data_IF_717304475486
#
_entry.id   IF_717304475486
#
_cell.length_a   1.000
_cell.length_b   1.000
_cell.length_c   1.000
_cell.angle_alpha   90.00
_cell.angle_beta   90.00
_cell.angle_gamma   90.00
#
_symmetry.space_group_name_H-M   'P 1'
#
loop_
_entity.id
_entity.type
_entity.pdbx_description
1 polymer ?
#
# COMPACT_ATOMS: atom_id res chain seq x y z
N UNK A 1 -61.78 -3.10 -48.23
CA UNK A 1 -60.79 -4.19 -46.59
C UNK A 1 -60.36 -2.68 -46.04
N UNK A 2 -60.78 -2.53 -44.67
CA UNK A 2 -61.11 -1.36 -43.77
C UNK A 2 -59.51 -1.59 -43.32
N UNK A 3 -58.97 0.33 -43.68
CA UNK A 3 -57.70 0.32 -43.41
C UNK A 3 -57.74 0.20 -41.37
N UNK A 4 -57.38 -1.07 -40.92
CA UNK A 4 -57.36 -0.34 -39.58
C UNK A 4 -56.02 0.52 -38.71
N UNK A 5 -56.43 1.52 -37.98
CA UNK A 5 -56.56 2.61 -37.18
C UNK A 5 -55.05 1.97 -36.86
N UNK A 6 -54.37 1.83 -37.57
CA UNK A 6 -52.74 1.43 -36.56
C UNK A 6 -52.32 2.77 -35.79
N UNK A 7 -52.99 2.24 -34.32
CA UNK A 7 -51.73 3.13 -32.82
C UNK A 7 -50.49 3.57 -33.98
N UNK A 8 -49.96 3.95 -34.14
CA UNK A 8 -48.64 4.10 -34.47
C UNK A 8 -48.05 4.54 -33.00
N UNK A 9 -47.18 3.72 -32.56
CA UNK A 9 -46.36 3.54 -31.20
C UNK A 9 -45.30 4.71 -31.87
N UNK A 10 -45.19 5.47 -30.61
CA UNK A 10 -44.17 6.42 -30.97
C UNK A 10 -42.94 5.85 -31.11
N UNK A 11 -42.27 6.73 -32.17
CA UNK A 11 -40.45 6.20 -32.28
C UNK A 11 -40.19 7.16 -31.32
N UNK A 12 -39.16 6.46 -30.32
CA UNK A 12 -38.13 6.85 -29.19
C UNK A 12 -36.89 7.71 -29.91
N UNK A 13 -37.56 7.99 -31.11
CA UNK A 13 -36.29 8.86 -32.29
C UNK A 13 -35.38 9.93 -31.25
N UNK A 14 -34.32 10.01 -30.97
CA UNK A 14 -33.67 11.07 -29.55
C UNK A 14 -34.13 10.80 -28.63
N UNK A 15 -34.34 9.48 -27.96
CA UNK A 15 -34.47 8.88 -26.42
C UNK A 15 -32.93 8.54 -26.44
N UNK A 16 -32.29 8.30 -24.94
CA UNK A 16 -31.19 7.91 -24.72
C UNK A 16 -31.94 6.46 -25.00
N UNK A 17 -31.14 5.30 -25.41
CA UNK A 17 -31.26 3.73 -25.34
C UNK A 17 -30.65 3.42 -24.10
N UNK A 18 -29.77 3.94 -23.43
CA UNK A 18 -29.41 3.91 -22.09
C UNK A 18 -29.49 4.89 -21.21
N UNK A 19 -30.32 4.34 -19.72
CA UNK A 19 -30.55 5.56 -18.78
C UNK A 19 -29.80 5.00 -17.91
N UNK A 20 -28.22 5.37 -17.46
CA UNK A 20 -27.61 5.06 -16.37
C UNK A 20 -28.11 6.06 -14.92
N UNK A 21 -28.65 5.68 -13.69
CA UNK A 21 -28.43 6.41 -12.50
C UNK A 21 -27.55 6.23 -11.72
N UNK A 22 -26.52 7.20 -11.59
CA UNK A 22 -25.65 6.69 -10.55
C UNK A 22 -25.59 7.61 -9.24
N UNK A 23 -25.95 7.26 -8.07
CA UNK A 23 -25.68 7.92 -7.20
C UNK A 23 -24.43 8.37 -7.04
N UNK A 24 -24.09 9.81 -6.25
CA UNK A 24 -23.25 10.74 -5.74
C UNK A 24 -22.64 10.65 -7.77
N UNK A 25 -23.19 10.78 -8.79
CA UNK A 25 -22.50 11.55 -9.80
C UNK A 25 -22.31 13.17 -9.81
N UNK A 26 -23.27 13.93 -9.37
CA UNK A 26 -22.10 15.16 -8.98
C UNK A 26 -21.87 15.40 -8.15
N UNK A 27 -21.20 14.42 -7.56
CA UNK A 27 -19.90 14.88 -6.50
C UNK A 27 -18.32 14.38 -7.45
N UNK A 28 -18.99 13.22 -8.00
CA UNK A 28 -17.93 12.25 -9.05
C UNK A 28 -17.63 13.50 -10.03
N UNK A 29 -18.71 14.66 -10.47
CA UNK A 29 -18.86 15.37 -11.19
C UNK A 29 -17.74 16.97 -11.06
N UNK A 30 -18.50 17.35 -9.55
CA UNK A 30 -17.61 18.02 -9.17
C UNK A 30 -15.74 17.67 -8.52
N UNK A 31 -15.35 16.72 -8.41
CA UNK A 31 -13.67 15.89 -8.11
C UNK A 31 -13.65 16.06 -9.31
N UNK A 32 -14.17 15.67 -10.23
CA UNK A 32 -13.66 15.13 -12.07
C UNK A 32 -13.05 16.89 -12.19
N UNK A 33 -13.94 18.05 -11.83
CA UNK A 33 -13.66 19.27 -12.44
C UNK A 33 -12.09 19.72 -11.37
N UNK A 34 -12.44 19.34 -10.16
CA UNK A 34 -11.39 19.88 -9.37
C UNK A 34 -9.79 18.93 -9.53
N UNK A 35 -10.34 17.82 -10.22
CA UNK A 35 -9.00 17.18 -11.23
C UNK A 35 -8.43 17.38 -11.97
N UNK A 36 -9.08 18.07 -12.82
CA UNK A 36 -8.51 19.25 -14.28
C UNK A 36 -8.15 20.58 -13.68
N UNK A 37 -8.91 21.32 -12.91
CA UNK A 37 -8.18 22.55 -12.55
C UNK A 37 -7.02 22.06 -11.50
N UNK A 38 -6.99 21.08 -11.00
CA UNK A 38 -5.64 20.92 -10.34
C UNK A 38 -4.49 20.26 -11.04
N UNK A 39 -4.58 19.73 -12.30
CA UNK A 39 -3.38 19.41 -13.69
C UNK A 39 -3.37 18.06 -13.16
N UNK A 40 -4.33 17.19 -12.49
CA UNK A 40 -4.03 15.91 -11.87
C UNK A 40 -5.14 15.08 -12.76
N UNK A 41 -5.59 15.59 -14.09
CA UNK A 41 -6.56 14.72 -15.35
C UNK A 41 -6.17 15.89 -16.46
N UNK A 42 -6.30 15.11 -17.58
CA UNK A 42 -6.51 15.78 -18.59
C UNK A 42 -7.80 16.24 -19.14
N UNK A 43 -8.61 17.26 -19.94
CA UNK A 43 -9.56 17.06 -20.45
C UNK A 43 -9.82 16.38 -21.76
N UNK A 44 -8.78 15.91 -22.40
CA UNK A 44 -9.24 14.73 -23.59
C UNK A 44 -9.50 13.55 -23.02
N UNK A 45 -9.32 13.34 -21.71
CA UNK A 45 -9.86 12.17 -20.86
C UNK A 45 -11.37 11.99 -20.77
N UNK A 46 -12.30 13.02 -20.53
CA UNK A 46 -13.63 13.09 -20.50
C UNK A 46 -14.18 12.60 -21.85
N UNK A 47 -13.60 12.61 -23.39
CA UNK A 47 -14.07 12.40 -24.19
C UNK A 47 -14.18 10.92 -23.83
N UNK A 48 -12.90 10.41 -23.69
CA UNK A 48 -12.32 9.15 -23.86
C UNK A 48 -13.20 8.04 -22.72
N UNK A 49 -13.86 8.94 -21.42
CA UNK A 49 -14.26 8.18 -20.68
C UNK A 49 -15.76 8.72 -21.14
N UNK A 50 -16.90 8.62 -22.38
CA UNK A 50 -17.34 8.46 -22.88
C UNK A 50 -18.97 9.41 -21.84
N UNK A 51 -17.70 10.56 -21.06
CA UNK A 51 -19.10 11.57 -20.42
C UNK A 51 -18.84 11.19 -18.92
N UNK A 52 -18.24 9.95 -18.57
CA UNK A 52 -19.21 9.74 -17.48
C UNK A 52 -18.17 10.24 -16.51
N UNK A 53 -18.37 10.59 -15.21
CA UNK A 53 -17.29 11.26 -14.15
C UNK A 53 -16.75 10.15 -13.34
N UNK A 54 -17.35 8.80 -13.11
CA UNK A 54 -16.33 7.69 -12.24
C UNK A 54 -15.62 7.00 -13.19
N UNK A 55 -15.57 6.71 -14.44
CA UNK A 55 -14.38 6.50 -15.65
C UNK A 55 -13.63 7.50 -15.87
N UNK A 56 -14.16 8.72 -15.88
CA UNK A 56 -13.11 10.06 -16.08
C UNK A 56 -11.70 9.57 -15.11
N UNK A 57 -12.36 10.03 -13.59
CA UNK A 57 -11.70 9.70 -12.44
C UNK A 57 -11.08 8.34 -12.02
N UNK A 58 -11.37 7.45 -12.69
CA UNK A 58 -10.74 6.42 -12.59
C UNK A 58 -9.70 5.93 -13.43
N UNK A 59 -9.86 6.45 -15.15
CA UNK A 59 -8.85 6.64 -16.86
C UNK A 59 -8.09 7.59 -15.80
N UNK A 60 -8.29 8.71 -14.95
CA UNK A 60 -7.06 9.98 -14.60
C UNK A 60 -5.88 9.17 -13.96
N UNK A 61 -6.58 8.33 -12.60
CA UNK A 61 -5.37 7.97 -11.58
C UNK A 61 -5.05 6.62 -12.37
N UNK A 62 -4.98 5.64 -12.77
CA UNK A 62 -4.71 4.83 -13.70
C UNK A 62 -3.72 5.33 -14.72
N UNK A 63 -4.18 6.73 -15.20
CA UNK A 63 -2.99 6.88 -16.46
C UNK A 63 -1.82 7.82 -15.53
N UNK A 64 -2.19 8.23 -14.20
CA UNK A 64 -1.47 8.88 -13.58
C UNK A 64 -0.62 7.93 -12.55
N UNK A 65 -0.65 7.18 -12.46
CA UNK A 65 -0.24 6.06 -11.84
C UNK A 65 0.81 5.16 -12.69
N UNK A 66 0.31 4.83 -13.91
CA UNK A 66 1.05 4.78 -14.96
C UNK A 66 2.04 5.42 -15.39
N UNK A 67 2.08 6.77 -14.73
CA UNK A 67 3.13 7.65 -14.68
C UNK A 67 4.41 7.89 -13.84
N UNK A 68 3.78 6.79 -12.43
CA UNK A 68 4.50 7.17 -11.77
C UNK A 68 4.81 5.61 -11.15
N UNK A 69 5.37 4.61 -12.23
CA UNK A 69 6.04 3.20 -12.13
C UNK A 69 4.96 2.34 -11.54
N UNK A 70 4.19 2.23 -11.53
CA UNK A 70 2.99 1.52 -11.37
C UNK A 70 3.24 0.09 -11.94
N UNK A 71 3.62 -0.24 -13.43
CA UNK A 71 4.34 -1.67 -14.00
C UNK A 71 5.68 -1.65 -12.87
N UNK A 72 6.75 -0.88 -12.39
CA UNK A 72 7.56 -1.18 -11.79
C UNK A 72 7.27 -1.94 -10.17
N UNK A 73 6.21 -0.76 -9.51
CA UNK A 73 5.67 -1.08 -7.98
C UNK A 73 4.84 -2.55 -8.29
N UNK A 74 3.84 -2.87 -9.28
CA UNK A 74 2.95 -4.28 -9.38
C UNK A 74 4.49 -5.91 -9.52
N UNK A 75 5.40 -5.13 -9.81
CA UNK A 75 6.43 -6.33 -9.59
C UNK A 75 6.80 -7.22 -7.99
N UNK A 76 6.75 -6.41 -7.17
CA UNK A 76 6.63 -6.73 -5.78
C UNK A 76 5.69 -6.65 -5.14
N UNK A 77 4.48 -5.40 -5.06
CA UNK A 77 3.41 -4.98 -4.55
C UNK A 77 2.38 -5.26 -5.05
N UNK A 78 1.02 -6.27 -4.38
CA UNK A 78 -0.41 -6.51 -4.94
C UNK A 78 -1.29 -5.41 -3.88
N UNK A 79 -1.00 -4.11 -4.69
CA UNK A 79 -1.83 -3.02 -4.05
C UNK A 79 -2.96 -2.23 -4.70
N UNK A 80 -4.15 -1.92 -4.29
CA UNK A 80 -5.18 -0.82 -5.26
C UNK A 80 -4.95 0.25 -4.19
N UNK A 81 -5.28 1.44 -5.32
CA UNK A 81 -5.88 2.49 -4.74
C UNK A 81 -7.09 2.99 -5.41
N UNK A 82 -7.87 2.99 -3.69
CA UNK A 82 -9.52 3.89 -3.67
C UNK A 82 -9.31 4.97 -3.73
N UNK A 83 -10.52 5.56 -4.26
CA UNK A 83 -10.96 7.03 -4.25
C UNK A 83 -12.49 7.00 -3.60
N UNK A 84 -12.32 7.52 -2.65
CA UNK A 84 -13.75 7.64 -2.08
C UNK A 84 -14.16 8.77 -0.82
N UNK A 85 -15.42 9.15 -1.01
CA UNK A 85 -16.09 9.91 -0.16
C UNK A 85 -16.53 9.09 1.56
N UNK A 86 -15.99 8.50 1.43
CA UNK A 86 -16.26 7.41 2.62
C UNK A 86 -15.46 6.37 2.77
N UNK A 87 -14.76 6.47 3.78
CA UNK A 87 -14.22 4.60 4.19
C UNK A 87 -15.26 3.84 4.69
N UNK A 88 -16.19 3.81 5.39
CA UNK A 88 -17.05 3.07 6.28
C UNK A 88 -17.66 2.63 4.54
N UNK A 89 -17.28 0.84 4.67
CA UNK A 89 -18.10 -0.17 3.38
C UNK A 89 -19.30 -0.85 3.95
N UNK A 90 -19.71 -0.29 4.89
CA UNK A 90 -21.01 -1.20 5.46
C UNK A 90 -22.42 0.01 6.09
N UNK A 91 -22.01 1.07 6.92
CA UNK A 91 -23.05 2.12 6.76
C UNK A 91 -22.99 3.30 5.70
N UNK A 92 -23.74 2.95 5.06
CA UNK A 92 -24.49 4.21 4.35
C UNK A 92 -24.79 5.36 5.58
N UNK A 93 -23.77 5.73 6.77
CA UNK A 93 -24.44 6.10 7.91
C UNK A 93 -24.38 8.07 7.40
N UNK A 94 -25.34 8.60 8.03
CA UNK A 94 -25.92 10.27 8.14
C UNK A 94 -25.26 11.12 7.48
N UNK A 95 -23.83 11.19 6.94
CA UNK A 95 -22.94 11.49 6.11
C UNK A 95 -24.25 11.94 4.83
N UNK A 96 -24.01 13.17 4.34
CA UNK A 96 -24.38 13.63 2.55
C UNK A 96 -23.90 12.56 2.04
N UNK A 97 -24.44 11.77 0.74
CA UNK A 97 -23.47 11.06 -0.08
C UNK A 97 -23.13 11.69 -0.61
N UNK A 98 -22.14 11.96 -1.55
CA UNK A 98 -21.18 12.99 -1.70
C UNK A 98 -20.52 14.16 -1.65
N UNK A 99 -20.11 13.86 -0.35
CA UNK A 99 -19.81 15.44 0.16
C UNK A 99 -17.76 15.61 -0.15
N UNK A 100 -17.54 16.29 -1.60
CA UNK A 100 -16.75 16.45 -2.06
C UNK A 100 -15.92 17.23 -1.24
N UNK A 101 -16.04 17.84 0.19
CA UNK A 101 -15.15 18.22 0.88
C UNK A 101 -14.57 17.57 1.61
N UNK A 102 -14.83 16.26 1.81
CA UNK A 102 -13.89 15.34 2.62
C UNK A 102 -13.74 14.13 1.87
N UNK A 103 -12.73 14.09 0.85
CA UNK A 103 -12.42 13.22 -0.01
C UNK A 103 -10.92 12.02 0.49
N UNK A 104 -11.13 11.01 -0.04
CA UNK A 104 -9.55 9.96 0.46
C UNK A 104 -9.30 9.09 -0.72
N UNK A 105 -8.09 8.53 -0.85
CA UNK A 105 -7.28 7.99 -1.18
C UNK A 105 -7.16 7.28 -0.13
N UNK A 106 -7.30 5.80 -0.82
CA UNK A 106 -7.29 4.79 0.17
C UNK A 106 -6.09 3.74 -0.29
N UNK A 107 -4.73 3.25 0.21
CA UNK A 107 -3.92 2.16 -0.25
C UNK A 107 -4.41 0.69 0.06
N UNK A 108 -4.77 -0.29 -0.57
CA UNK A 108 -5.11 -1.12 0.46
C UNK A 108 -4.19 -2.45 -0.31
N UNK A 109 -3.70 -3.70 0.27
CA UNK A 109 -2.95 -5.01 -0.11
C UNK A 109 -4.34 -5.85 -0.68
N UNK A 110 -4.21 -6.34 -1.71
CA UNK A 110 -5.02 -7.48 -2.26
C UNK A 110 -4.15 -8.90 -2.09
N UNK A 111 -2.52 -8.67 -1.53
CA UNK A 111 -2.10 -9.71 -1.20
C UNK A 111 -0.48 -9.19 -0.45
N UNK A 112 -0.04 -10.15 0.28
CA UNK A 112 1.72 -9.62 0.33
C UNK A 112 2.20 -9.88 -0.52
N UNK A 113 3.58 -9.59 -1.25
CA UNK A 113 4.49 -9.39 -1.96
C UNK A 113 5.83 -10.13 -0.79
N UNK A 114 6.69 -10.77 -1.56
CA UNK A 114 7.53 -11.37 -0.78
C UNK A 114 9.20 -11.22 -0.77
N UNK A 115 9.70 -11.25 0.41
CA UNK A 115 11.18 -10.35 0.38
C UNK A 115 11.86 -11.48 1.25
N UNK A 116 13.14 -12.05 0.89
CA UNK A 116 13.86 -12.84 1.23
C UNK A 116 15.17 -12.09 1.72
N UNK A 117 15.68 -11.83 3.02
CA UNK A 117 16.60 -10.65 3.51
C UNK A 117 18.10 -11.58 3.29
N UNK A 118 18.21 -12.95 3.76
CA UNK A 118 19.33 -13.83 4.29
C UNK A 118 20.63 -13.70 3.58
N UNK A 119 20.09 -13.38 2.41
CA UNK A 119 21.35 -13.64 1.43
C UNK A 119 22.23 -12.14 1.46
N UNK A 120 21.17 -11.08 1.09
CA UNK A 120 21.72 -9.81 1.38
C UNK A 120 22.33 -9.53 2.38
N UNK A 121 21.82 -10.02 3.79
CA UNK A 121 22.22 -9.77 5.44
C UNK A 121 23.47 -10.28 5.40
N UNK A 122 23.90 -11.62 4.73
CA UNK A 122 25.51 -12.31 4.94
C UNK A 122 25.90 -11.64 4.07
N UNK A 123 25.72 -11.21 2.50
CA UNK A 123 26.65 -9.98 2.08
C UNK A 123 27.07 -8.99 2.43
N UNK A 124 26.06 -7.99 3.26
CA UNK A 124 26.22 -6.82 3.80
C UNK A 124 27.16 -7.06 5.40
N UNK A 125 27.37 -8.25 5.81
CA UNK A 125 28.41 -8.93 6.92
C UNK A 125 29.60 -8.91 6.58
N UNK A 126 29.76 -9.73 5.31
CA UNK A 126 31.02 -9.87 4.99
C UNK A 126 31.24 -8.20 4.64
N UNK A 127 31.19 -7.43 4.56
CA UNK A 127 31.86 -5.85 3.99
C UNK A 127 31.83 -4.96 5.67
N UNK A 128 30.78 -5.18 6.50
CA UNK A 128 31.09 -4.55 7.78
C UNK A 128 29.86 -5.42 8.60
N UNK A 129 30.21 -5.58 10.18
CA UNK A 129 29.34 -6.68 10.96
C UNK A 129 27.95 -6.06 11.16
N UNK A 130 27.90 -4.44 11.29
CA UNK A 130 26.84 -3.54 11.56
C UNK A 130 25.55 -3.37 10.23
N UNK A 131 26.19 -3.36 8.58
CA UNK A 131 25.72 -3.56 8.15
C UNK A 131 24.45 -3.58 7.57
N UNK A 132 24.28 -5.19 7.83
CA UNK A 132 23.16 -6.01 8.18
C UNK A 132 21.50 -5.18 8.67
N UNK A 133 22.48 -4.95 10.29
CA UNK A 133 21.06 -4.09 11.25
C UNK A 133 20.68 -2.79 10.48
N UNK A 134 22.12 -2.35 9.89
CA UNK A 134 21.63 -0.58 9.22
C UNK A 134 21.19 -0.70 7.94
N UNK A 135 21.09 -1.68 7.48
CA UNK A 135 19.88 -2.12 5.79
C UNK A 135 18.49 -2.54 6.34
N UNK A 136 18.38 -3.40 7.42
CA UNK A 136 17.06 -3.89 7.62
C UNK A 136 16.14 -2.81 8.14
N UNK A 137 16.96 -1.87 9.35
CA UNK A 137 16.61 -0.70 9.82
C UNK A 137 15.70 0.57 8.47
N UNK A 138 16.78 0.90 7.64
CA UNK A 138 16.33 1.57 6.29
C UNK A 138 15.48 1.00 5.48
N UNK A 139 15.62 -0.27 5.06
CA UNK A 139 14.76 -0.92 4.31
C UNK A 139 13.35 -1.42 5.09
N UNK A 140 12.97 -1.70 6.27
CA UNK A 140 11.70 -1.69 6.85
C UNK A 140 11.36 -0.58 7.40
N UNK A 141 12.15 0.69 7.97
CA UNK A 141 11.44 1.74 8.47
C UNK A 141 11.63 2.75 7.23
N UNK A 142 11.56 2.84 6.33
CA UNK A 142 11.24 3.36 5.15
C UNK A 142 9.87 2.79 4.31
N UNK A 143 9.52 1.37 4.57
CA UNK A 143 8.16 0.58 4.07
C UNK A 143 6.98 0.86 4.61
N UNK A 144 7.49 0.47 5.83
CA UNK A 144 6.51 0.58 7.25
C UNK A 144 6.23 2.10 7.76
N UNK A 145 6.47 3.06 6.76
CA UNK A 145 6.24 4.31 7.08
C UNK A 145 4.86 4.46 5.83
N UNK A 146 4.66 3.41 5.13
CA UNK A 146 3.82 4.11 3.92
C UNK A 146 2.66 2.52 3.98
N UNK A 147 3.19 1.56 3.89
CA UNK A 147 2.84 0.06 3.89
C UNK A 147 3.10 -0.68 4.89
N UNK A 148 2.41 -1.44 5.18
CA UNK A 148 2.74 -2.32 6.40
C UNK A 148 3.15 -3.54 5.70
N UNK A 149 4.87 -3.97 6.46
CA UNK A 149 5.53 -4.86 6.42
C UNK A 149 5.14 -5.84 7.44
N UNK A 150 4.53 -7.55 6.95
CA UNK A 150 5.17 -8.31 8.17
C UNK A 150 6.57 -8.48 8.36
N UNK A 151 6.96 -8.45 9.20
CA UNK A 151 8.71 -8.93 9.72
C UNK A 151 8.76 -9.88 10.93
N UNK A 152 10.13 -10.35 11.40
CA UNK A 152 10.15 -10.79 12.27
C UNK A 152 9.83 -10.06 14.07
N UNK A 153 9.51 -9.24 13.95
CA UNK A 153 8.72 -8.05 15.07
C UNK A 153 7.49 -8.55 15.11
N UNK A 154 6.90 -8.77 13.95
CA UNK A 154 5.62 -9.52 14.25
C UNK A 154 5.35 -10.42 14.63
N UNK A 155 6.27 -11.40 14.15
CA UNK A 155 6.30 -12.91 14.27
C UNK A 155 6.57 -13.44 15.87
N UNK A 156 7.59 -12.15 16.35
CA UNK A 156 7.95 -12.34 17.79
C UNK A 156 6.54 -12.03 18.56
N UNK A 157 5.95 -11.09 18.20
CA UNK A 157 4.65 -10.53 18.64
C UNK A 157 3.34 -11.65 18.72
N UNK A 158 3.65 -12.24 17.40
CA UNK A 158 2.07 -13.43 17.64
C UNK A 158 2.71 -14.54 18.48
N UNK A 159 3.79 -14.67 18.80
CA UNK A 159 4.61 -15.85 19.39
C UNK A 159 4.38 -15.73 20.75
N UNK A 160 4.30 -14.41 21.19
CA UNK A 160 3.80 -13.84 22.31
C UNK A 160 2.86 -13.68 23.54
N UNK A 161 1.87 -13.14 22.28
CA UNK A 161 0.26 -13.33 22.24
C UNK A 161 0.00 -15.64 22.20
N UNK A 162 0.64 -15.99 21.88
CA UNK A 162 0.22 -16.97 22.16
C UNK A 162 0.65 -18.53 23.30
N UNK A 163 1.73 -17.34 23.61
CA UNK A 163 2.16 -17.90 24.80
C UNK A 163 1.11 -17.17 26.08
N UNK A 164 1.16 -16.18 25.98
CA UNK A 164 0.22 -15.82 26.98
C UNK A 164 -1.62 -16.37 26.91
N UNK A 165 -1.75 -16.87 26.08
CA UNK A 165 -3.23 -17.42 25.62
C UNK A 165 -2.97 -19.22 26.70
N UNK A 166 -1.62 -19.66 26.21
CA UNK A 166 -1.55 -21.36 26.61
C UNK A 166 -1.04 -21.00 27.90
N UNK A 167 -0.88 -19.99 28.46
CA UNK A 167 -0.33 -19.92 30.27
C UNK A 167 -1.21 -20.41 30.72
N UNK A 168 -2.77 -20.69 30.31
CA UNK A 168 -4.04 -20.71 31.74
C UNK A 168 -4.46 -22.23 30.66
N UNK A 169 -3.79 -22.98 29.64
CA UNK A 169 -4.25 -24.26 29.01
C UNK A 169 -2.95 -25.13 30.20
N UNK A 170 -3.96 -26.62 30.55
CA UNK A 170 -3.57 -27.43 30.99
C UNK A 170 -2.78 -28.53 30.31
N UNK A 171 -2.58 -28.20 29.03
CA UNK A 171 -2.10 -28.88 28.00
C UNK A 171 -0.55 -28.06 27.41
N UNK A 172 -0.82 -27.12 27.60
CA UNK A 172 0.41 -25.64 27.29
C UNK A 172 2.43 -26.61 27.07
N UNK A 173 2.32 -27.60 28.08
CA UNK A 173 3.60 -28.08 27.62
C UNK A 173 3.70 -28.91 26.71
N UNK A 174 2.67 -29.20 25.81
CA UNK A 174 2.54 -29.82 24.79
C UNK A 174 2.83 -29.12 23.51
N UNK A 175 2.34 -27.52 23.72
CA UNK A 175 2.55 -27.06 22.42
C UNK A 175 3.74 -26.83 21.90
N UNK A 176 4.01 -26.74 20.82
CA UNK A 176 5.43 -25.81 20.31
C UNK A 176 4.91 -24.88 19.59
N UNK A 177 5.65 -23.83 20.56
CA UNK A 177 5.84 -22.52 19.73
C UNK A 177 6.88 -22.13 18.68
N UNK A 178 6.66 -21.49 17.74
CA UNK A 178 7.50 -21.25 16.20
C UNK A 178 8.49 -20.51 17.16
N UNK A 179 10.01 -21.13 16.82
CA UNK A 179 11.48 -20.70 17.36
C UNK A 179 11.76 -19.49 16.26
N UNK A 180 11.10 -18.11 16.45
CA UNK A 180 11.69 -16.61 15.76
C UNK A 180 12.93 -16.46 16.10
N UNK A 181 13.21 -16.70 17.26
CA UNK A 181 14.70 -15.95 17.86
C UNK A 181 15.78 -16.98 17.37
N UNK A 182 15.69 -17.50 17.24
CA UNK A 182 16.74 -18.70 16.65
C UNK A 182 16.62 -18.51 15.06
N UNK A 183 15.35 -17.85 14.41
CA UNK A 183 15.72 -17.47 12.96
C UNK A 183 16.73 -15.63 13.00
N UNK A 184 16.18 -15.26 13.69
CA UNK A 184 16.99 -13.98 13.69
C UNK A 184 18.34 -13.93 13.44
N UNK A 185 18.82 -13.60 12.90
CA UNK A 185 20.50 -13.45 12.82
C UNK A 185 21.34 -13.23 13.69
N UNK A 186 22.34 -13.06 13.99
CA UNK A 186 23.22 -12.44 15.09
C UNK A 186 24.01 -10.64 15.29
N UNK A 187 24.00 -10.68 13.35
CA UNK A 187 24.10 -8.96 13.07
C UNK A 187 22.87 -8.56 13.17
N UNK A 188 21.37 -8.83 13.00
CA UNK A 188 20.23 -8.18 13.30
C UNK A 188 20.05 -7.64 14.53
N UNK A 189 20.70 -8.37 15.68
CA UNK A 189 20.52 -7.87 17.03
C UNK A 189 21.55 -6.82 17.45
N UNK A 190 22.65 -6.23 16.47
CA UNK A 190 23.52 -4.95 16.85
C UNK A 190 22.70 -3.83 16.76
N UNK A 191 23.39 -2.67 17.34
CA UNK A 191 22.97 -1.40 16.66
C UNK A 191 23.49 -0.89 15.50
N UNK A 192 22.36 -0.23 14.75
CA UNK A 192 22.11 0.33 13.15
C UNK A 192 23.65 1.79 13.66
N UNK A 193 24.18 1.40 11.89
CA UNK A 193 25.51 2.72 11.91
C UNK A 193 24.31 4.05 11.80
N UNK A 194 24.65 4.71 12.24
CA UNK A 194 24.45 6.33 11.87
C UNK A 194 24.59 7.10 10.61
N UNK A 195 23.49 8.06 9.90
CA UNK A 195 23.22 8.65 8.78
C UNK A 195 24.99 8.96 8.33
N UNK A 196 25.28 9.63 9.19
CA UNK A 196 26.83 9.99 8.75
C UNK A 196 28.23 8.96 8.40
N UNK A 197 28.04 8.27 9.45
CA UNK A 197 28.94 7.03 9.65
C UNK A 197 28.42 6.28 8.03
N UNK A 198 27.26 5.90 7.81
CA UNK A 198 27.05 5.40 5.97
C UNK A 198 27.42 6.13 5.28
N UNK A 199 27.13 7.20 4.88
CA UNK A 199 27.33 8.18 4.37
C UNK A 199 28.95 8.19 4.04
N UNK A 200 29.72 8.36 4.97
CA UNK A 200 31.23 8.30 4.62
C UNK A 200 31.72 6.48 4.06
N UNK A 201 30.30 5.78 4.39
CA UNK A 201 31.36 3.95 4.71
C UNK A 201 30.79 4.16 2.91
N UNK A 202 29.60 3.86 2.61
CA UNK A 202 29.23 3.48 1.46
C UNK A 202 29.42 3.72 0.15
N UNK A 203 30.52 4.77 -0.24
CA UNK A 203 31.29 4.92 -1.08
C UNK A 203 32.16 4.79 -1.47
N UNK A 204 32.78 3.40 -0.25
CA UNK A 204 34.09 2.80 0.04
C UNK A 204 34.02 1.42 0.09
N UNK A 205 32.44 1.28 -0.12
CA UNK A 205 32.31 -0.32 -0.33
C UNK A 205 32.94 -0.88 -1.34
N UNK A 206 33.80 -1.84 -1.14
CA UNK A 206 34.70 -2.72 -2.59
C UNK A 206 33.24 -3.46 -3.14
N UNK A 207 32.85 -4.08 -2.71
CA UNK A 207 32.01 -5.02 -3.30
C UNK A 207 30.61 -4.30 -4.11
N UNK A 208 30.72 -4.29 -5.28
CA UNK A 208 30.00 -3.40 -6.52
C UNK A 208 28.61 -4.10 -5.97
N UNK A 209 27.74 -4.83 -5.61
CA UNK A 209 26.53 -5.56 -4.84
C UNK A 209 26.06 -4.98 -3.45
N UNK A 210 27.02 -5.06 -2.83
CA UNK A 210 26.98 -4.39 -1.16
C UNK A 210 26.77 -2.96 -1.35
N UNK A 211 27.63 -2.26 -1.96
CA UNK A 211 27.55 -1.19 -2.63
C UNK A 211 25.97 -0.39 -3.02
N UNK A 212 25.38 -1.10 -4.20
CA UNK A 212 24.72 -1.01 -5.22
C UNK A 212 23.28 -0.93 -4.34
N UNK A 213 23.09 -1.93 -3.14
CA UNK A 213 21.56 -2.79 -2.40
C UNK A 213 21.94 -1.41 -1.22
N UNK A 214 23.25 -0.80 -0.82
CA UNK A 214 23.29 0.30 0.22
C UNK A 214 23.25 1.31 -0.04
N UNK A 215 23.36 1.78 -1.42
CA UNK A 215 23.29 3.25 -2.12
C UNK A 215 21.45 3.47 -2.44
N UNK A 216 20.62 2.13 -2.81
CA UNK A 216 18.97 1.75 -2.78
C UNK A 216 18.70 2.10 -1.59
N UNK A 217 19.39 1.22 -0.52
CA UNK A 217 19.08 1.46 0.71
C UNK A 217 18.51 2.94 1.31
N UNK A 218 20.04 4.04 1.14
CA UNK A 218 19.86 4.90 1.47
C UNK A 218 18.82 6.19 0.87
N UNK A 219 19.16 6.03 -0.75
CA UNK A 219 17.58 6.31 -1.59
C UNK A 219 16.38 6.25 -1.00
N UNK A 220 16.47 5.06 -0.57
CA UNK A 220 14.83 4.48 -0.04
C UNK A 220 14.01 5.12 1.35
N UNK A 221 15.59 5.06 2.29
CA UNK A 221 15.16 6.45 3.22
C UNK A 221 14.93 7.52 3.14
N UNK A 222 15.86 8.11 1.82
CA UNK A 222 15.63 9.35 2.05
C UNK A 222 14.08 9.88 0.91
N UNK A 223 13.74 8.77 0.51
CA UNK A 223 12.56 9.08 -0.49
C UNK A 223 11.50 9.20 0.58
N UNK A 224 11.65 8.02 1.42
CA UNK A 224 10.14 8.02 2.77
C UNK A 224 9.93 9.00 3.23
N UNK A 225 11.08 9.92 3.72
CA UNK A 225 11.16 10.64 4.33
C UNK A 225 11.09 12.33 3.86
N UNK A 226 10.40 12.16 1.93
CA UNK A 226 9.94 13.53 1.66
C UNK A 226 8.78 13.98 1.87
N UNK A 227 7.99 13.03 2.74
CA UNK A 227 6.59 13.60 2.72
C UNK A 227 6.31 12.95 4.16
N UNK A 228 5.26 14.13 4.88
CA UNK A 228 4.92 13.24 6.21
C UNK A 228 3.12 11.98 6.08
N UNK A 229 3.57 11.05 6.46
CA UNK A 229 2.16 10.31 6.84
C UNK A 229 1.36 10.82 7.08
N UNK A 230 0.19 11.00 6.25
CA UNK A 230 -0.91 11.75 7.07
C UNK A 230 -1.65 11.24 8.25
N UNK A 231 -1.53 12.30 9.21
CA UNK A 231 -2.90 12.01 10.60
C UNK A 231 -3.83 11.42 10.18
N UNK A 232 -4.35 10.68 10.71
CA UNK A 232 -5.68 10.42 10.62
C UNK A 232 -6.88 10.14 12.05
N UNK A 233 -7.39 11.48 11.63
CA UNK A 233 -8.33 12.40 12.77
C UNK A 233 -9.46 11.34 13.46
N UNK A 234 -9.55 11.68 14.67
CA UNK A 234 -10.64 10.60 15.51
C UNK A 234 -12.04 10.52 14.51
N UNK A 235 -12.42 11.47 14.16
CA UNK A 235 -13.33 10.99 13.03
C UNK A 235 -13.49 10.13 11.63
N UNK A 236 -12.51 10.11 11.62
CA UNK A 236 -12.23 9.32 10.40
C UNK A 236 -11.59 7.76 11.03
N UNK A 237 -11.22 7.66 12.18
CA UNK A 237 -11.23 6.57 12.91
C UNK A 237 -12.36 5.78 13.38
N UNK A 238 -13.32 6.41 13.76
CA UNK A 238 -14.97 6.35 13.99
C UNK A 238 -15.48 5.60 12.74
N UNK A 239 -14.70 5.99 11.30
CA UNK A 239 -15.46 4.87 10.18
C UNK A 239 -14.66 3.80 9.96
N UNK A 240 -13.28 3.38 10.65
CA UNK A 240 -13.06 2.12 10.61
C UNK A 240 -13.25 1.33 11.82
N UNK A 241 -14.12 1.87 12.65
CA UNK A 241 -14.01 1.23 14.20
C UNK A 241 -14.50 -0.04 13.99
N UNK A 242 -14.95 -0.87 13.05
CA UNK A 242 -15.17 -2.09 12.71
C UNK A 242 -14.38 -2.84 11.73
N UNK A 243 -13.28 -2.18 11.37
CA UNK A 243 -12.45 -3.04 10.73
C UNK A 243 -11.28 -3.44 11.26
N UNK A 244 -10.68 -4.46 10.69
CA UNK A 244 -9.54 -5.54 11.35
C UNK A 244 -8.15 -4.63 11.21
N UNK A 245 -7.08 -5.36 11.68
CA UNK A 245 -5.82 -4.88 11.33
C UNK A 245 -5.61 -4.43 9.77
N UNK A 246 -4.25 -3.59 9.56
CA UNK A 246 -4.48 -3.40 8.18
C UNK A 246 -3.55 -4.97 7.89
N UNK A 247 -3.83 -5.77 7.08
CA UNK A 247 -3.04 -6.56 5.94
C UNK A 247 -1.59 -6.08 5.58
N UNK A 248 -0.21 -7.21 5.77
CA UNK A 248 0.82 -6.75 4.95
C UNK A 248 0.74 -6.47 3.92
N UNK A 249 1.24 -5.58 3.09
CA UNK A 249 1.55 -5.51 1.36
C UNK A 249 3.24 -6.34 1.23
N UNK A 250 3.88 -6.62 2.58
CA UNK A 250 5.15 -7.83 1.63
C UNK A 250 5.05 -8.07 3.31
N UNK A 251 6.08 -9.43 2.94
CA UNK A 251 6.15 -10.45 3.77
C UNK A 251 7.66 -10.53 3.79
N UNK A 252 8.27 -10.32 5.06
CA UNK A 252 10.14 -10.26 5.50
C UNK A 252 10.59 -11.05 5.70
N UNK A 253 11.60 -11.85 4.96
CA UNK A 253 11.62 -13.58 5.75
C UNK A 253 13.20 -13.28 5.94
N UNK A 254 13.99 -14.01 6.92
CA UNK A 254 15.62 -14.33 6.42
C UNK A 254 15.57 -15.56 5.57
N UNK A 255 14.98 -16.38 5.76
CA UNK A 255 15.11 -17.56 4.91
C UNK A 255 13.72 -17.85 4.34
N UNK A 256 13.78 -19.15 3.52
CA UNK A 256 12.68 -19.40 2.37
C UNK A 256 11.86 -20.40 4.13
N UNK A 257 10.74 -20.22 4.17
CA UNK A 257 10.34 -21.27 4.88
C UNK A 257 11.00 -21.46 6.42
N UNK A 258 11.38 -20.03 6.32
CA UNK A 258 11.48 -19.65 8.01
C UNK A 258 10.21 -19.88 9.18
N UNK A 259 11.09 -19.77 10.45
CA UNK A 259 9.81 -19.79 11.44
C UNK A 259 8.80 -18.28 11.17
N UNK A 260 9.21 -17.08 10.55
CA UNK A 260 8.45 -15.99 10.30
C UNK A 260 7.32 -16.35 8.98
N UNK A 261 7.99 -16.83 8.06
CA UNK A 261 7.01 -17.49 7.24
C UNK A 261 5.49 -18.40 7.77
N UNK A 262 6.23 -19.75 8.79
CA UNK A 262 5.30 -20.48 8.88
C UNK A 262 3.84 -19.38 10.06
N UNK A 263 4.61 -18.22 11.01
CA UNK A 263 3.68 -17.87 11.65
C UNK A 263 3.04 -16.98 10.67
N UNK A 264 2.73 -16.49 9.31
CA UNK A 264 2.47 -15.61 8.87
C UNK A 264 1.40 -16.64 8.17
N UNK A 265 1.80 -17.55 7.42
CA UNK A 265 0.78 -18.25 6.99
C UNK A 265 -0.05 -18.93 8.03
N UNK A 266 -0.15 -19.04 9.02
CA UNK A 266 -1.20 -19.14 9.61
C UNK A 266 -2.00 -18.03 10.27
N UNK A 267 -1.62 -17.13 10.49
CA UNK A 267 -2.14 -15.68 10.79
C UNK A 267 -3.18 -15.19 9.73
N UNK A 268 -2.88 -15.27 8.47
CA UNK A 268 -3.26 -14.82 7.41
C UNK A 268 -4.76 -15.50 6.45
N UNK A 269 -4.85 -16.86 7.36
CA UNK A 269 -5.77 -17.51 7.15
C UNK A 269 -7.13 -16.51 7.85
N UNK A 270 -7.07 -15.85 8.56
CA UNK A 270 -7.54 -15.02 9.81
C UNK A 270 -8.08 -13.68 9.69
N UNK A 271 -6.87 -13.08 8.72
CA UNK A 271 -6.63 -11.96 8.40
C UNK A 271 -7.85 -11.16 7.71
N UNK A 272 -8.52 -12.02 7.03
CA UNK A 272 -9.88 -11.46 6.22
C UNK A 272 -11.27 -11.88 6.81
N UNK A 273 -10.96 -12.25 7.77
CA UNK A 273 -12.80 -12.11 8.90
C UNK A 273 -13.12 -10.98 8.83
N UNK A 274 -12.33 -10.25 9.17
CA UNK A 274 -12.62 -8.71 8.86
C UNK A 274 -12.28 -8.05 8.14
N UNK A 275 -13.35 -6.49 7.65
CA UNK A 275 -12.26 -6.12 6.31
C UNK A 275 -11.18 -4.95 6.90
N UNK A 276 -10.00 -5.30 6.41
CA UNK A 276 -8.86 -4.63 7.30
C UNK A 276 -9.06 -3.30 7.07
N UNK A 277 -8.04 -2.50 8.01
CA UNK A 277 -8.04 -1.25 7.66
C UNK A 277 -7.13 -1.24 6.60
N UNK A 278 -7.50 0.06 5.69
CA UNK A 278 -6.29 0.26 4.64
C UNK A 278 -4.44 0.97 5.29
N UNK A 279 -3.93 0.14 4.03
CA UNK A 279 -2.41 0.48 4.65
C UNK A 279 -1.98 1.81 4.76
N UNK A 280 -2.88 2.89 3.78
CA UNK A 280 -2.51 4.37 4.09
C UNK A 280 -3.87 5.17 3.23
N UNK A 281 -4.05 6.12 4.16
CA UNK A 281 -5.31 7.07 3.76
C UNK A 281 -4.89 8.09 3.76
N UNK A 282 -4.91 8.90 2.49
CA UNK A 282 -4.63 10.37 2.39
C UNK A 282 -6.18 11.25 1.92
N UNK A 283 -6.73 11.73 3.29
CA UNK A 283 -7.85 13.12 3.67
C UNK A 283 -7.10 14.18 2.78
N UNK A 284 -8.47 14.96 1.59
CA UNK A 284 -8.30 15.56 1.07
C UNK A 284 -9.43 16.46 1.09
N UNK A 285 -9.96 18.10 0.85
CA UNK A 285 -10.42 18.34 0.47
C UNK A 285 -10.96 18.57 -0.92
N UNK A 286 -11.87 17.51 -1.88
CA UNK A 286 -12.03 17.48 -3.04
C UNK A 286 -12.83 18.60 -3.74
N UNK A 287 -13.11 19.71 -3.13
CA UNK A 287 -13.67 20.95 -3.68
C UNK A 287 -12.62 22.02 -3.84
N UNK A 288 -10.97 21.74 -3.71
CA UNK A 288 -10.56 22.52 -3.85
C UNK A 288 -9.56 22.10 -4.40
N UNK A 289 -8.68 23.24 -5.41
CA UNK A 289 -7.51 22.90 -6.09
C UNK A 289 -6.16 22.15 -5.13
N UNK A 290 -5.98 23.07 -4.33
CA UNK A 290 -5.00 22.66 -3.64
C UNK A 290 -4.79 21.14 -2.37
N UNK A 291 -5.86 20.85 -2.13
CA UNK A 291 -6.21 19.46 -1.80
C UNK A 291 -6.16 18.60 -2.45
N UNK A 292 -6.47 18.56 -3.72
CA UNK A 292 -6.28 17.30 -4.97
C UNK A 292 -4.56 17.50 -5.03
N UNK A 293 -4.07 18.51 -5.31
CA UNK A 293 -2.82 18.86 -5.23
C UNK A 293 -2.07 18.24 -4.41
N UNK A 294 -2.20 18.83 -3.12
CA UNK A 294 -1.37 18.00 -1.97
C UNK A 294 -1.59 16.75 -1.71
N UNK A 295 -2.96 16.46 -2.06
CA UNK A 295 -3.14 14.89 -2.27
C UNK A 295 -2.24 13.56 -3.25
N UNK A 296 -2.44 14.24 -4.32
CA UNK A 296 -1.56 14.22 -5.53
C UNK A 296 0.07 13.78 -5.32
N UNK A 297 0.78 14.68 -4.03
CA UNK A 297 1.72 15.15 -3.80
C UNK A 297 2.20 13.80 -2.96
N UNK A 298 1.14 13.90 -1.98
CA UNK A 298 1.66 12.36 -1.11
C UNK A 298 1.57 11.12 -1.60
N UNK A 299 0.88 10.97 -3.03
CA UNK A 299 0.81 9.38 -2.90
C UNK A 299 1.99 9.63 -4.03
N UNK A 300 2.25 10.63 -4.93
CA UNK A 300 3.69 10.54 -5.76
C UNK A 300 4.84 10.18 -4.92
N UNK A 301 4.91 10.65 -3.75
CA UNK A 301 6.38 10.06 -2.56
C UNK A 301 5.57 8.51 -2.22
N UNK A 302 4.75 8.01 -1.78
CA UNK A 302 4.36 6.52 -2.31
C UNK A 302 4.81 6.25 -3.00
N UNK A 303 4.89 6.17 -4.41
CA UNK A 303 5.04 5.30 -5.70
C UNK A 303 6.25 5.63 -5.77
N UNK A 304 7.20 6.69 -5.47
CA UNK A 304 8.49 6.95 -5.56
C UNK A 304 9.38 5.84 -4.56
N UNK A 305 8.71 6.04 -3.43
CA UNK A 305 9.23 5.19 -2.38
C UNK A 305 8.48 3.69 -2.65
N UNK A 306 7.86 3.21 -3.44
CA UNK A 306 7.93 1.89 -3.93
C UNK A 306 8.44 1.16 -4.92
N UNK A 307 8.15 2.07 -5.86
CA UNK A 307 9.38 2.27 -7.06
C UNK A 307 10.43 1.94 -6.39
N UNK A 308 11.55 2.62 -5.80
CA UNK A 308 12.78 2.52 -4.93
C UNK A 308 12.93 1.05 -4.56
N UNK A 309 11.69 0.76 -3.66
CA UNK A 309 11.83 -0.25 -3.26
C UNK A 309 12.20 -1.78 -3.69
N UNK A 310 11.15 -1.39 -4.85
CA UNK A 310 11.01 -2.80 -5.98
C UNK A 310 12.31 -2.95 -6.81
N UNK A 311 12.98 -1.46 -6.73
CA UNK A 311 14.28 -1.82 -7.44
C UNK A 311 15.64 -2.42 -6.42
N UNK A 312 15.41 -2.16 -5.19
CA UNK A 312 16.43 -2.83 -4.21
C UNK A 312 15.93 -3.78 -4.36
N UNK A 313 14.68 -4.49 -3.90
CA UNK A 313 14.61 -6.42 -4.17
C UNK A 313 15.23 -6.83 -5.01
N UNK A 314 14.90 -6.18 -6.43
CA UNK A 314 15.69 -6.66 -7.41
C UNK A 314 16.77 -7.37 -7.42
N UNK A 315 17.89 -6.38 -6.94
CA UNK A 315 19.30 -6.09 -6.87
C UNK A 315 19.75 -7.23 -5.49
N UNK A 316 18.87 -6.98 -4.63
CA UNK A 316 19.13 -7.98 -3.13
C UNK A 316 19.53 -9.47 -3.59
N UNK A 317 20.08 -9.91 -3.40
CA UNK A 317 20.54 -11.78 -3.30
C UNK A 317 19.61 -12.35 -2.85
N UNK A 318 19.19 -13.48 -3.59
CA UNK A 318 18.08 -14.85 -3.28
C UNK A 318 17.17 -14.31 -3.57
N UNK A 319 16.40 -13.11 -4.13
CA UNK A 319 15.52 -12.50 -4.86
C UNK A 319 15.27 -12.44 -6.55
N UNK A 320 16.21 -13.36 -6.63
CA UNK A 320 16.41 -13.16 -8.57
C UNK A 320 15.07 -14.07 -9.15
N UNK A 321 14.47 -14.98 -8.58
CA UNK A 321 13.35 -15.81 -9.12
C UNK A 321 11.73 -15.85 -7.80
N UNK A 322 11.51 -14.36 -7.56
CA UNK A 322 10.31 -14.80 -6.72
C UNK A 322 9.18 -13.80 -7.58
N UNK A 323 9.89 -13.17 -8.64
CA UNK A 323 9.15 -12.43 -9.69
C UNK A 323 8.63 -13.40 -10.73
#
# INVERSE_FOLDING_TARGET
>A
MPTGSGLEIPRLEGVPLEHQLWQGQQAAARLARTFLEADAADADDWIAANRNPFEFLKGALDLWLSKHGESVIREQFFLDLLLSTSLDRYCAGDGKPGDTSRVFLALEPDSAGYVILGPTLRLLESVHPRLPVTFLHLFLGALNRWVRVYDHRDALDRVERLREWYESDPDSAEIELPDIDGCVPASVKRRPLSRRTLGAMTPRIGEPVARQVMELAVELDRLSNRGNRPDVGEDVRELLIDCGEPVPALLAVFERSDAIEGCFDEESQGMLELTPEPNLIIPFNGELEEGVRGAMAILSTVCETLCCASRLMKVMPGNERLN
#
